data_IF_424434177184
#
_entry.id   IF_424434177184
#
_cell.length_a   1.000
_cell.length_b   1.000
_cell.length_c   1.000
_cell.angle_alpha   90.00
_cell.angle_beta   90.00
_cell.angle_gamma   90.00
#
_symmetry.space_group_name_H-M   'P 1'
#
loop_
_entity.id
_entity.type
_entity.pdbx_description
1 polymer ?
#
# COMPACT_ATOMS: atom_id res chain seq x y z
N UNK A 1 14.63 16.26 5.34
CA UNK A 1 13.18 15.58 5.71
C UNK A 1 13.40 15.11 7.28
N UNK A 2 14.14 13.74 7.34
CA UNK A 2 14.31 13.41 8.73
C UNK A 2 14.74 14.11 10.26
N UNK A 3 15.70 15.39 9.48
CA UNK A 3 15.67 15.73 11.00
C UNK A 3 14.59 16.89 10.80
N UNK A 4 13.29 17.14 10.40
CA UNK A 4 12.42 17.80 11.00
C UNK A 4 11.35 16.80 10.74
N UNK A 5 11.36 15.85 11.11
CA UNK A 5 10.12 14.74 11.61
C UNK A 5 9.15 14.64 10.54
N UNK A 6 10.24 14.46 9.16
CA UNK A 6 8.71 14.48 8.02
C UNK A 6 8.62 13.06 7.21
N UNK A 7 7.81 12.32 7.55
CA UNK A 7 7.29 11.40 6.76
C UNK A 7 7.80 11.17 5.22
N UNK A 8 8.64 10.86 4.65
CA UNK A 8 8.90 10.14 3.32
C UNK A 8 7.89 9.39 2.10
N UNK A 9 7.58 10.13 1.62
CA UNK A 9 6.36 9.10 0.45
C UNK A 9 7.44 9.16 -0.97
N UNK A 10 7.05 7.68 -1.13
CA UNK A 10 7.92 7.17 -2.76
C UNK A 10 6.83 7.30 -3.52
N UNK A 11 5.78 6.92 -3.46
CA UNK A 11 4.33 7.00 -3.91
C UNK A 11 4.41 7.39 -5.56
N UNK A 12 4.90 8.75 -6.19
CA UNK A 12 5.03 9.30 -7.32
C UNK A 12 6.62 9.30 -7.94
N UNK A 13 7.57 8.26 -6.98
CA UNK A 13 8.68 8.42 -7.20
C UNK A 13 9.20 7.60 -8.40
N UNK A 14 9.86 7.28 -9.45
CA UNK A 14 10.77 6.56 -10.20
C UNK A 14 11.36 5.49 -9.10
N UNK A 15 11.83 4.03 -10.43
CA UNK A 15 12.49 3.23 -9.33
C UNK A 15 13.86 3.74 -9.06
N UNK A 16 14.64 4.57 -9.99
CA UNK A 16 15.93 5.31 -9.57
C UNK A 16 15.73 6.08 -7.64
N UNK A 17 14.34 6.87 -8.11
CA UNK A 17 14.01 7.84 -6.85
C UNK A 17 13.44 7.23 -6.02
N UNK A 18 13.60 6.08 -6.04
CA UNK A 18 13.27 4.99 -4.89
C UNK A 18 14.15 4.46 -3.94
N UNK A 19 15.09 4.38 -4.45
CA UNK A 19 16.71 3.56 -4.27
C UNK A 19 17.60 4.65 -3.88
N UNK A 20 17.16 5.59 -4.03
CA UNK A 20 17.93 7.26 -3.65
C UNK A 20 17.23 7.06 -2.53
N UNK A 21 15.99 7.22 -1.91
CA UNK A 21 15.73 7.58 -0.71
C UNK A 21 15.68 6.12 0.09
N UNK A 22 16.42 5.22 -0.25
CA UNK A 22 16.85 3.98 0.52
C UNK A 22 17.68 4.36 0.83
N UNK A 23 19.31 4.62 -0.42
CA UNK A 23 20.22 4.98 0.42
C UNK A 23 20.29 6.70 1.61
N UNK A 24 19.57 7.34 1.08
CA UNK A 24 19.85 8.73 2.08
C UNK A 24 18.87 8.43 3.45
N UNK A 25 17.85 7.87 3.30
CA UNK A 25 16.93 7.76 4.79
C UNK A 25 17.47 7.07 5.44
N UNK A 26 17.54 7.70 7.13
CA UNK A 26 17.84 6.76 7.83
C UNK A 26 16.59 6.21 8.81
N UNK A 27 15.04 6.91 8.86
CA UNK A 27 14.17 6.69 9.11
C UNK A 27 13.02 5.58 8.11
N UNK A 28 12.20 5.10 8.64
CA UNK A 28 11.34 4.73 7.98
C UNK A 28 10.32 5.39 6.92
N UNK A 29 10.27 5.28 5.93
CA UNK A 29 9.42 6.02 4.89
C UNK A 29 8.18 5.20 4.11
N UNK A 30 7.38 5.43 3.52
CA UNK A 30 6.09 5.20 2.96
C UNK A 30 6.15 5.07 1.42
N UNK A 31 5.04 3.99 1.43
CA UNK A 31 5.08 4.38 0.20
C UNK A 31 2.68 4.69 0.17
N UNK A 32 2.53 5.71 0.27
CA UNK A 32 0.88 6.10 0.58
C UNK A 32 -0.15 5.81 -0.29
N UNK A 33 0.69 5.24 -1.76
CA UNK A 33 -0.73 4.74 -2.13
C UNK A 33 0.17 3.73 -3.97
N UNK A 34 0.46 2.41 -3.72
CA UNK A 34 0.79 2.00 -4.81
C UNK A 34 0.43 0.58 -4.16
N UNK A 35 0.49 -0.28 -5.18
CA UNK A 35 0.01 -1.57 -5.37
C UNK A 35 1.21 -2.98 -5.92
N UNK A 36 1.40 -3.95 -6.23
CA UNK A 36 2.31 -4.86 -6.19
C UNK A 36 3.03 -5.10 -7.90
N UNK A 37 3.48 -4.90 -8.83
CA UNK A 37 4.02 -4.82 -9.98
C UNK A 37 3.97 -6.25 -10.57
N UNK A 38 4.31 -7.19 -9.55
CA UNK A 38 4.25 -8.54 -9.89
C UNK A 38 2.61 -9.12 -10.20
N UNK A 39 1.67 -8.77 -9.67
CA UNK A 39 0.60 -8.90 -10.03
C UNK A 39 -0.31 -8.07 -11.37
N UNK A 40 0.06 -6.72 -11.10
CA UNK A 40 -0.04 -5.74 -11.90
C UNK A 40 0.99 -4.83 -12.70
N UNK A 41 1.95 -5.16 -14.03
CA UNK A 41 3.14 -4.51 -14.50
C UNK A 41 2.48 -3.42 -14.88
N UNK A 42 2.56 -1.93 -14.10
CA UNK A 42 2.38 -0.84 -13.61
C UNK A 42 3.31 -0.30 -13.36
N UNK A 43 4.24 0.72 -13.53
CA UNK A 43 5.11 1.51 -13.19
C UNK A 43 4.72 2.38 -11.83
N UNK A 44 3.94 2.52 -11.77
CA UNK A 44 3.19 3.24 -10.65
C UNK A 44 3.54 2.01 -9.27
N UNK A 45 3.56 1.13 -9.28
CA UNK A 45 3.24 -0.35 -8.35
C UNK A 45 4.67 -0.72 -8.61
N UNK A 46 5.07 -0.90 -6.76
CA UNK A 46 6.32 -1.68 -6.50
C UNK A 46 6.86 -3.14 -7.18
N UNK A 47 7.90 -3.27 -7.07
CA UNK A 47 8.46 -4.31 -7.51
C UNK A 47 8.51 -5.14 -5.83
N UNK A 48 8.70 -6.76 -6.18
CA UNK A 48 8.98 -7.59 -4.91
C UNK A 48 10.26 -7.32 -4.32
N UNK A 49 11.56 -6.21 -4.84
CA UNK A 49 12.54 -5.93 -4.00
C UNK A 49 12.16 -4.47 -3.47
N UNK A 50 11.12 -3.75 -3.78
CA UNK A 50 10.98 -2.55 -3.05
C UNK A 50 10.46 -3.08 -2.00
N UNK A 51 9.27 -3.90 -1.99
CA UNK A 51 8.34 -4.02 -1.11
C UNK A 51 8.93 -4.88 -0.12
N UNK A 52 9.79 -6.00 -0.24
CA UNK A 52 11.03 -6.20 0.90
C UNK A 52 11.88 -4.90 1.46
N UNK A 53 12.25 -4.39 0.90
CA UNK A 53 13.40 -3.05 1.06
C UNK A 53 12.63 -2.42 2.80
N UNK A 54 11.18 -1.88 1.63
CA UNK A 54 10.27 -0.66 2.39
C UNK A 54 9.86 -1.71 3.34
N UNK A 55 9.39 -2.87 3.66
CA UNK A 55 9.12 -3.53 5.04
C UNK A 55 10.20 -3.83 5.71
N UNK A 56 11.34 -4.30 5.51
CA UNK A 56 12.85 -4.04 6.49
C UNK A 56 13.02 -3.10 6.46
N UNK A 57 13.14 -2.15 6.46
CA UNK A 57 12.85 -0.44 6.85
C UNK A 57 11.86 -0.42 8.23
N UNK A 58 10.68 -0.74 8.20
CA UNK A 58 9.85 -0.53 8.91
C UNK A 58 8.65 0.29 8.27
N UNK A 59 9.13 0.42 6.74
CA UNK A 59 7.73 1.36 6.39
C UNK A 59 6.46 0.74 5.94
N UNK A 60 5.66 1.20 5.66
CA UNK A 60 4.36 0.39 4.49
C UNK A 60 3.75 1.64 3.52
N UNK A 61 2.94 0.63 2.93
CA UNK A 61 2.37 0.57 1.44
C UNK A 61 1.22 0.78 1.75
N UNK A 62 0.20 1.85 1.15
CA UNK A 62 -1.04 1.98 1.04
C UNK A 62 -1.39 1.29 -0.19
N UNK A 63 -2.60 0.29 -0.09
CA UNK A 63 -3.27 -0.24 -1.47
C UNK A 63 -3.90 0.96 -2.24
N UNK A 64 -3.55 1.31 -3.06
CA UNK A 64 -4.19 2.47 -4.04
C UNK A 64 -5.58 1.46 -4.94
N UNK A 65 -6.33 2.68 -4.92
CA UNK A 65 -7.87 1.99 -5.35
C UNK A 65 -7.88 2.34 -7.08
N UNK A 66 -7.25 2.89 -7.90
CA UNK A 66 -7.02 3.33 -9.22
C UNK A 66 -7.21 1.99 -9.60
N UNK A 67 -8.22 1.58 -10.57
CA UNK A 67 -8.31 0.15 -11.45
C UNK A 67 -7.18 0.13 -12.38
N UNK A 68 -6.26 0.71 -12.68
CA UNK A 68 -5.24 0.29 -13.94
C UNK A 68 -4.21 0.30 -13.39
N UNK A 69 -4.03 0.24 -11.59
CA UNK A 69 -2.76 -0.44 -11.15
C UNK A 69 -3.27 -1.63 -10.35
N UNK A 70 -4.75 -1.85 -10.26
CA UNK A 70 -5.30 -3.28 -9.65
C UNK A 70 -5.04 -4.05 -10.50
N UNK A 71 -5.48 -4.31 -12.09
CA UNK A 71 -5.69 -5.24 -12.68
C UNK A 71 -6.20 -4.57 -14.02
N UNK A 72 -7.00 -5.75 -14.66
CA UNK A 72 -7.38 -5.75 -16.49
C UNK A 72 -8.79 -5.16 -16.60
N UNK A 73 -9.37 -5.26 -15.09
CA UNK A 73 -10.92 -5.23 -15.28
C UNK A 73 -11.10 -3.78 -15.15
N UNK A 74 -12.29 -3.93 -16.26
CA UNK A 74 -13.12 -2.10 -16.38
C UNK A 74 -13.01 -1.60 -15.09
N UNK A 75 -13.91 -2.66 -14.12
CA UNK A 75 -14.32 -2.00 -12.99
C UNK A 75 -13.37 -2.06 -12.09
N UNK A 76 -12.04 -2.61 -12.05
CA UNK A 76 -11.11 -2.36 -10.77
C UNK A 76 -11.78 -3.39 -9.48
N UNK A 77 -12.03 -4.41 -9.55
CA UNK A 77 -12.67 -5.26 -9.17
C UNK A 77 -11.80 -5.28 -7.27
N UNK A 78 -13.04 -5.65 -6.54
CA UNK A 78 -12.00 -5.53 -4.97
C UNK A 78 -11.32 -7.29 -4.95
N UNK A 79 -11.71 -8.04 -5.64
CA UNK A 79 -11.14 -9.24 -5.70
C UNK A 79 -9.34 -9.13 -6.04
N UNK A 80 -9.28 -8.18 -6.93
CA UNK A 80 -7.86 -7.47 -7.82
C UNK A 80 -7.06 -6.85 -6.59
N UNK A 81 -7.54 -5.95 -5.49
CA UNK A 81 -7.05 -5.52 -4.26
C UNK A 81 -6.77 -6.76 -3.96
N UNK A 82 -7.75 -8.12 -3.28
CA UNK A 82 -7.55 -8.76 -2.37
C UNK A 82 -5.83 -9.26 -2.84
N UNK A 83 -5.62 -9.74 -4.06
CA UNK A 83 -4.67 -10.50 -4.97
C UNK A 83 -3.54 -9.52 -4.37
N UNK A 84 -3.43 -8.03 -4.54
CA UNK A 84 -2.15 -7.48 -4.32
C UNK A 84 -2.17 -7.74 -2.42
N UNK A 85 -3.07 -7.42 -1.84
CA UNK A 85 -2.76 -7.82 -0.73
C UNK A 85 -2.24 -8.82 0.12
N UNK A 86 -2.73 -9.99 -0.57
CA UNK A 86 -1.78 -11.44 -0.10
C UNK A 86 -0.80 -11.88 -0.89
N UNK A 87 -0.35 -11.07 -1.84
CA UNK A 87 0.97 -10.91 -2.86
C UNK A 87 1.61 -10.19 -1.40
N UNK A 88 1.43 -9.13 -1.53
CA UNK A 88 2.51 -8.27 -0.53
C UNK A 88 2.23 -8.73 1.31
N UNK A 89 1.31 -9.13 1.11
CA UNK A 89 1.53 -10.40 2.88
C UNK A 89 2.94 -11.21 2.78
N UNK A 90 2.75 -11.50 1.69
CA UNK A 90 3.89 -13.08 1.15
C UNK A 90 4.70 -12.44 1.18
N UNK A 91 5.30 -11.48 0.64
CA UNK A 91 6.85 -10.88 0.01
C UNK A 91 7.06 -10.11 1.25
N UNK A 92 6.43 -8.85 1.59
CA UNK A 92 7.38 -8.31 2.85
C UNK A 92 5.81 -8.18 4.07
N UNK A 93 5.58 -9.40 4.60
CA UNK A 93 4.95 -9.63 5.85
C UNK A 93 3.39 -8.47 5.98
N UNK A 94 2.55 -8.84 7.19
CA UNK A 94 0.97 -7.68 7.17
C UNK A 94 1.70 -6.67 7.51
N UNK A 95 2.68 -6.09 8.34
CA UNK A 95 2.99 -5.32 8.75
C UNK A 95 3.24 -4.26 7.77
N UNK A 96 3.39 -4.47 6.92
CA UNK A 96 4.11 -3.39 5.58
C UNK A 96 2.90 -3.01 4.79
N UNK A 97 1.56 -3.65 5.17
CA UNK A 97 0.18 -3.17 4.01
C UNK A 97 -0.23 -2.14 5.21
N UNK A 98 -0.66 -1.02 4.34
CA UNK A 98 -2.30 -0.05 4.90
C UNK A 98 -3.45 0.01 3.99
N UNK A 99 -4.04 0.97 4.14
CA UNK A 99 -5.15 1.70 2.80
C UNK A 99 -4.44 2.60 2.09
N UNK A 100 -4.26 3.07 0.91
CA UNK A 100 -3.83 4.36 0.26
C UNK A 100 -4.95 4.29 -0.97
N UNK A 101 -5.99 4.93 -0.51
CA UNK A 101 -7.37 5.03 -1.15
C UNK A 101 -6.59 5.74 -2.86
N UNK A 102 -6.28 7.00 -2.37
CA UNK A 102 -6.18 7.95 -3.64
C UNK A 102 -7.32 8.53 -4.23
N UNK A 103 -8.49 8.54 -3.25
CA UNK A 103 -9.81 8.93 -4.06
C UNK A 103 -10.04 10.73 -4.63
N UNK A 104 -9.32 11.21 -3.82
CA UNK A 104 -8.93 12.93 -3.91
C UNK A 104 -8.35 12.59 -5.47
N UNK A 105 -7.49 11.55 -5.96
CA UNK A 105 -6.16 11.87 -6.85
C UNK A 105 -6.46 10.88 -7.81
N UNK A 106 -7.88 10.13 -7.93
CA UNK A 106 -7.92 9.44 -9.26
C UNK A 106 -9.09 9.66 -9.40
N UNK A 107 -9.20 9.64 -10.96
CA UNK A 107 -10.88 9.89 -11.93
C UNK A 107 -11.17 8.00 -12.13
N UNK A 108 -10.69 7.37 -11.68
CA UNK A 108 -11.58 6.08 -12.20
C UNK A 108 -11.31 5.22 -11.52
N UNK A 109 -11.90 5.70 -9.66
CA UNK A 109 -11.96 4.57 -8.46
C UNK A 109 -12.53 3.38 -8.84
N UNK A 110 -11.57 2.18 -8.16
CA UNK A 110 -12.62 0.64 -8.06
C UNK A 110 -13.86 0.66 -7.84
N UNK A 111 -14.42 -0.52 -7.42
CA UNK A 111 -15.83 -0.80 -6.82
C UNK A 111 -16.15 -0.10 -5.57
N UNK A 112 -15.03 0.39 -4.89
CA UNK A 112 -14.90 0.87 -3.52
C UNK A 112 -14.94 2.35 -4.07
N UNK A 113 -16.00 3.16 -4.16
CA UNK A 113 -16.06 4.22 -4.44
C UNK A 113 -15.82 5.61 -3.47
N UNK A 114 -15.55 5.44 -2.03
CA UNK A 114 -15.90 6.41 -1.03
C UNK A 114 -15.64 5.56 0.47
N UNK A 115 -15.04 6.39 1.10
CA UNK A 115 -14.61 5.73 2.78
C UNK A 115 -15.70 4.80 3.07
N UNK A 116 -17.01 5.25 3.22
CA UNK A 116 -17.82 4.30 3.74
C UNK A 116 -18.11 3.33 2.92
N UNK A 117 -17.64 2.87 1.56
CA UNK A 117 -17.88 1.64 1.24
C UNK A 117 -16.57 0.74 1.66
N UNK A 118 -15.86 0.98 2.50
CA UNK A 118 -14.43 0.35 2.77
C UNK A 118 -14.97 -1.20 3.40
N UNK A 119 -16.23 -1.45 3.76
CA UNK A 119 -16.59 -2.60 4.36
C UNK A 119 -16.50 -3.54 3.19
N UNK A 120 -16.58 -3.18 2.41
CA UNK A 120 -16.87 -4.08 1.29
C UNK A 120 -15.51 -5.07 1.20
N UNK A 121 -14.89 -4.14 1.25
CA UNK A 121 -12.96 -4.95 1.33
C UNK A 121 -12.67 -5.70 2.43
N UNK A 122 -13.56 -5.18 3.66
CA UNK A 122 -13.07 -6.03 4.85
C UNK A 122 -14.01 -7.06 5.15
N UNK A 123 -15.44 -7.15 4.27
CA UNK A 123 -15.99 -8.41 4.51
C UNK A 123 -15.50 -9.47 3.35
N UNK A 124 -14.89 -9.12 2.43
CA UNK A 124 -13.66 -10.03 1.54
C UNK A 124 -12.87 -10.71 2.12
N UNK A 125 -11.78 -9.31 3.11
CA UNK A 125 -10.42 -9.84 3.43
C UNK A 125 -11.27 -11.03 4.57
N UNK A 126 -12.48 -11.06 5.37
CA UNK A 126 -12.56 -11.90 6.41
C UNK A 126 -12.81 -13.52 5.64
N UNK A 127 -13.58 -13.48 4.16
CA UNK A 127 -13.98 -14.54 3.55
C UNK A 127 -12.53 -15.08 3.04
N UNK A 128 -11.62 -14.73 2.62
CA UNK A 128 -10.31 -14.71 2.37
C UNK A 128 -9.12 -14.87 3.32
N UNK A 129 -10.14 -15.56 4.93
CA UNK A 129 -9.35 -16.23 6.21
C UNK A 129 -8.15 -14.93 6.24
N UNK A 130 -8.69 -13.89 6.29
CA UNK A 130 -7.51 -12.95 7.29
C UNK A 130 -8.23 -12.45 8.54
N UNK A 131 -7.25 -12.93 9.59
CA UNK A 131 -7.69 -12.50 11.56
C UNK A 131 -7.81 -11.23 11.40
N UNK A 132 -8.80 -11.02 12.37
CA UNK A 132 -8.92 -9.36 12.51
C UNK A 132 -8.05 -8.82 12.79
N UNK A 133 -6.96 -9.51 13.77
CA UNK A 133 -5.51 -8.00 13.78
C UNK A 133 -4.83 -8.51 12.84
N UNK A 134 -4.76 -8.85 11.75
CA UNK A 134 -4.60 -8.60 10.24
C UNK A 134 -5.02 -7.64 9.60
N UNK A 135 -6.64 -8.06 9.46
CA UNK A 135 -7.47 -6.57 9.30
C UNK A 135 -7.39 -4.96 9.50
N UNK A 136 -7.29 -5.16 10.92
CA UNK A 136 -7.02 -4.11 11.95
C UNK A 136 -6.00 -2.94 11.43
N UNK A 137 -4.61 -4.09 11.09
CA UNK A 137 -3.16 -3.83 10.62
C UNK A 137 -3.50 -3.00 9.47
N UNK A 138 -3.89 -3.96 8.53
CA UNK A 138 -4.11 -3.01 7.12
C UNK A 138 -5.05 -2.05 7.26
N UNK A 139 -5.98 -1.55 7.93
CA UNK A 139 -7.12 -0.82 7.92
C UNK A 139 -6.10 0.89 9.03
N UNK A 140 -5.73 0.77 10.04
CA UNK A 140 -5.14 1.56 10.48
C UNK A 140 -4.02 1.49 11.15
N UNK A 141 -3.41 0.28 11.54
CA UNK A 141 -2.36 0.06 13.06
C UNK A 141 -1.53 -0.01 12.23
N UNK A 142 -0.90 0.23 11.15
CA UNK A 142 0.31 -0.07 10.25
C UNK A 142 0.38 1.65 10.13
N UNK A 143 0.08 2.23 9.77
CA UNK A 143 -0.21 3.55 9.50
C UNK A 143 0.23 4.33 10.77
N UNK A 144 -0.65 3.99 11.68
CA UNK A 144 -0.62 4.76 13.10
C UNK A 144 1.10 4.34 13.85
N UNK A 145 1.71 3.40 13.42
CA UNK A 145 2.79 2.92 13.76
C UNK A 145 3.61 3.84 13.44
N UNK A 146 4.04 3.83 12.04
CA UNK A 146 4.62 4.92 11.29
C UNK A 146 4.38 6.41 11.58
N UNK A 147 2.82 7.29 12.18
CA UNK A 147 2.74 8.27 12.38
C UNK A 147 3.61 8.34 13.70
N UNK A 148 3.33 7.39 14.78
CA UNK A 148 4.02 7.42 15.79
C UNK A 148 5.38 7.50 16.37
N UNK A 149 6.05 7.16 15.30
CA UNK A 149 7.70 6.69 15.15
C UNK A 149 8.31 7.66 14.72
N UNK A 150 7.62 8.40 14.06
CA UNK A 150 8.15 9.43 13.11
C UNK A 150 7.86 10.78 13.39
N UNK A 151 6.69 11.19 13.96
CA UNK A 151 6.26 12.26 14.74
C UNK A 151 6.42 12.29 16.05
#
# INVERSE_FOLDING_TARGET
>A
MNKLKMIIDVSHLSDGGFYDVVKCSKSPFVASHSNARTITNHPRNLTDDMIKILSNRGGVMGINFEKTFLGQSEEGKISEMIAHIKHIKNVGGIDVLCIGSDFDGIETPSEIKSSDEIYKLIDLLKKEDFHESEIEKILYKNSLRIIKEIL
#
